data_IF_064002226063
#
_entry.id   IF_064002226063
#
_cell.length_a   1.000
_cell.length_b   1.000
_cell.length_c   1.000
_cell.angle_alpha   90.00
_cell.angle_beta   90.00
_cell.angle_gamma   90.00
#
_symmetry.space_group_name_H-M   'P 1'
#
loop_
_entity.id
_entity.type
_entity.pdbx_description
1 polymer ?
#
# COMPACT_ATOMS: atom_id res chain seq x y z
N UNK A 1 43.25 49.63 30.40
CA UNK A 1 41.96 49.50 29.65
C UNK A 1 41.28 49.57 28.05
N UNK A 2 42.25 50.02 27.33
CA UNK A 2 42.49 49.78 25.60
C UNK A 2 42.35 48.17 25.79
N UNK A 3 43.41 47.77 26.27
CA UNK A 3 43.62 46.08 26.04
C UNK A 3 42.61 45.20 26.72
N UNK A 4 41.96 45.42 27.84
CA UNK A 4 40.63 44.54 28.13
C UNK A 4 39.39 44.71 26.97
N UNK A 5 39.56 46.14 26.46
CA UNK A 5 38.36 46.06 25.55
C UNK A 5 38.75 45.05 24.06
N UNK A 6 39.94 45.23 24.03
CA UNK A 6 40.61 44.26 22.73
C UNK A 6 40.33 43.20 23.01
N UNK A 7 40.83 42.53 23.83
CA UNK A 7 40.79 41.00 24.01
C UNK A 7 39.27 40.28 24.64
N UNK A 8 38.07 41.12 24.64
CA UNK A 8 36.93 40.90 24.73
C UNK A 8 36.56 40.93 23.56
N UNK A 9 36.22 42.24 22.96
CA UNK A 9 36.30 42.19 21.21
C UNK A 9 36.83 41.00 20.62
N UNK A 10 37.76 40.36 20.47
CA UNK A 10 38.45 38.79 19.99
C UNK A 10 37.57 37.93 20.40
N UNK A 11 37.51 37.66 21.95
CA UNK A 11 36.67 36.80 22.22
C UNK A 11 35.30 36.54 21.70
N UNK A 12 34.58 37.44 21.82
CA UNK A 12 33.48 37.71 20.96
C UNK A 12 33.25 37.85 19.92
N UNK A 13 34.50 38.08 18.79
CA UNK A 13 34.53 37.47 17.21
C UNK A 13 34.68 35.87 16.90
N UNK A 14 35.43 35.06 17.80
CA UNK A 14 35.41 33.75 17.76
C UNK A 14 34.52 33.40 18.35
N UNK A 15 33.61 33.65 19.21
CA UNK A 15 32.27 32.99 19.38
C UNK A 15 31.56 32.91 18.85
N UNK A 16 31.23 34.51 17.82
CA UNK A 16 30.65 34.53 16.72
C UNK A 16 30.84 33.93 15.62
N UNK A 17 32.26 33.36 15.31
CA UNK A 17 32.41 32.85 13.97
C UNK A 17 32.03 31.15 14.38
N UNK A 18 32.73 30.50 15.38
CA UNK A 18 32.08 29.69 16.31
C UNK A 18 31.04 28.67 16.00
N UNK A 19 29.70 30.29 16.71
CA UNK A 19 28.04 29.77 16.48
C UNK A 19 27.64 29.68 15.47
N UNK A 20 28.42 30.37 14.02
CA UNK A 20 27.65 30.72 12.67
C UNK A 20 28.39 29.69 11.96
N UNK A 21 29.53 29.01 12.50
CA UNK A 21 29.77 27.18 11.54
C UNK A 21 28.86 26.09 11.82
N UNK A 22 28.60 26.43 13.24
CA UNK A 22 27.60 25.68 14.13
C UNK A 22 26.01 25.47 13.52
N UNK A 23 25.65 27.27 13.02
CA UNK A 23 24.27 27.50 12.74
C UNK A 23 24.51 26.82 11.34
N UNK A 24 25.54 27.17 10.07
CA UNK A 24 25.50 26.81 9.22
C UNK A 24 25.61 25.27 8.86
N UNK A 25 26.38 24.64 9.95
CA UNK A 25 26.03 22.88 9.78
C UNK A 25 24.80 22.20 10.23
N UNK A 26 23.88 22.90 11.01
CA UNK A 26 22.37 22.73 12.05
C UNK A 26 21.83 22.68 10.46
N UNK A 27 21.92 23.99 9.78
CA UNK A 27 20.54 24.20 8.90
C UNK A 27 20.92 23.10 7.47
N UNK A 28 22.58 22.69 7.43
CA UNK A 28 22.98 21.97 6.33
C UNK A 28 21.95 20.25 6.63
N UNK A 29 22.27 19.99 8.11
CA UNK A 29 22.06 18.76 8.17
C UNK A 29 20.25 18.38 8.40
N UNK A 30 19.41 20.06 8.96
CA UNK A 30 18.37 19.71 8.61
C UNK A 30 17.68 19.67 7.35
N UNK A 31 18.42 20.49 6.46
CA UNK A 31 17.78 20.66 5.21
C UNK A 31 17.97 19.07 4.62
N UNK A 32 19.13 18.52 4.60
CA UNK A 32 19.06 17.13 4.51
C UNK A 32 18.06 16.12 5.16
N UNK A 33 17.70 16.09 6.23
CA UNK A 33 16.65 15.34 7.04
C UNK A 33 15.38 16.27 6.11
N UNK A 34 15.04 16.97 5.67
CA UNK A 34 13.62 17.60 5.82
C UNK A 34 13.52 16.76 4.08
N UNK A 35 14.93 16.92 3.45
CA UNK A 35 14.99 16.44 2.09
C UNK A 35 14.09 14.57 2.08
N UNK A 36 15.06 14.26 3.19
CA UNK A 36 14.66 12.55 3.31
C UNK A 36 13.36 12.65 3.79
N UNK A 37 12.69 13.36 4.54
CA UNK A 37 11.14 13.09 4.94
C UNK A 37 10.31 13.00 3.92
N UNK A 38 10.69 14.51 3.15
CA UNK A 38 9.89 14.45 1.69
C UNK A 38 9.95 13.01 0.33
N UNK A 39 10.96 12.56 0.47
CA UNK A 39 11.28 11.14 -0.30
C UNK A 39 10.51 10.16 0.59
N UNK A 40 10.66 9.81 1.49
CA UNK A 40 9.96 8.63 2.47
C UNK A 40 8.80 9.19 2.11
N UNK A 41 7.84 10.28 2.60
CA UNK A 41 6.38 10.66 2.22
C UNK A 41 5.89 10.21 0.74
N UNK A 42 6.82 10.74 -0.33
CA UNK A 42 6.37 10.36 -1.34
C UNK A 42 6.44 8.87 -1.95
N UNK A 43 7.10 7.92 -1.42
CA UNK A 43 7.67 7.05 -1.44
C UNK A 43 6.02 5.77 -0.48
N UNK A 44 5.78 6.12 0.64
CA UNK A 44 4.88 5.77 1.75
C UNK A 44 3.46 5.86 0.73
N UNK A 45 3.56 7.25 -0.01
CA UNK A 45 2.38 7.35 -0.75
C UNK A 45 2.15 6.40 -1.97
N UNK A 46 2.92 6.09 -2.83
CA UNK A 46 3.23 4.97 -3.66
C UNK A 46 2.92 3.62 -3.49
N UNK A 47 3.32 3.48 -2.30
CA UNK A 47 3.36 1.98 -1.46
C UNK A 47 1.67 2.00 -1.40
N UNK A 48 1.31 3.44 -0.49
CA UNK A 48 -0.19 2.60 -0.57
C UNK A 48 -0.84 2.69 -1.45
N UNK A 49 -0.88 3.57 -2.80
CA UNK A 49 -1.44 3.37 -3.90
C UNK A 49 -1.53 1.76 -4.38
N UNK A 50 -0.33 1.23 -4.36
CA UNK A 50 0.12 -0.31 -5.08
C UNK A 50 -0.72 -1.15 -3.85
N UNK A 51 -0.73 -0.95 -2.48
CA UNK A 51 -1.53 -1.85 -1.98
C UNK A 51 -2.60 -1.70 -1.70
N UNK A 52 -3.61 -0.53 -2.17
CA UNK A 52 -4.69 -0.35 -2.64
C UNK A 52 -5.37 -0.87 -3.60
N UNK A 53 -4.30 -1.37 -4.93
CA UNK A 53 -4.86 -1.69 -6.35
C UNK A 53 -4.39 -3.05 -5.81
N UNK A 54 -3.44 -3.57 -5.50
CA UNK A 54 -3.28 -5.06 -5.17
C UNK A 54 -4.31 -5.53 -4.07
N UNK A 55 -4.83 -4.77 -3.26
CA UNK A 55 -6.40 -5.39 -2.19
C UNK A 55 -7.55 -5.30 -3.19
N UNK A 56 -7.70 -4.33 -4.32
CA UNK A 56 -8.58 -4.55 -5.05
C UNK A 56 -8.46 -5.66 -6.22
N UNK A 57 -7.25 -5.76 -6.43
CA UNK A 57 -7.15 -7.17 -7.26
C UNK A 57 -8.01 -8.74 -6.70
N UNK A 58 -7.06 -8.53 -5.51
CA UNK A 58 -7.23 -9.92 -4.38
C UNK A 58 -9.14 -9.90 -4.37
N UNK A 59 -9.79 -8.96 -3.74
CA UNK A 59 -11.04 -9.17 -3.54
C UNK A 59 -11.58 -9.30 -4.68
N UNK A 60 -10.97 -8.40 -6.35
CA UNK A 60 -12.26 -9.46 -7.49
C UNK A 60 -11.74 -10.68 -7.60
N UNK A 61 -10.47 -11.44 -7.69
CA UNK A 61 -10.30 -12.88 -7.93
C UNK A 61 -10.88 -13.38 -6.38
N UNK A 62 -10.80 -13.09 -5.46
CA UNK A 62 -11.77 -13.60 -4.67
C UNK A 62 -13.43 -13.65 -5.16
N UNK A 63 -14.04 -12.75 -5.57
CA UNK A 63 -15.33 -12.58 -6.35
C UNK A 63 -15.23 -13.74 -7.02
N UNK A 64 -14.18 -13.89 -8.23
CA UNK A 64 -14.16 -14.60 -9.32
C UNK A 64 -14.13 -16.11 -8.99
N UNK A 65 -13.67 -16.24 -8.33
CA UNK A 65 -12.98 -18.01 -7.53
C UNK A 65 -14.48 -18.34 -6.86
N UNK A 66 -15.01 -17.34 -5.93
CA UNK A 66 -16.25 -17.68 -5.51
C UNK A 66 -17.72 -17.66 -6.64
N UNK A 67 -17.67 -17.44 -7.39
CA UNK A 67 -18.18 -17.32 -8.58
C UNK A 67 -18.19 -18.53 -9.49
N UNK A 68 -16.62 -19.35 -9.46
CA UNK A 68 -16.72 -20.37 -9.90
C UNK A 68 -17.50 -21.58 -9.58
N UNK A 69 -18.65 -22.14 -10.22
CA UNK A 69 -19.05 -23.24 -9.69
C UNK A 69 -17.71 -24.79 -9.17
N UNK A 70 -17.51 -25.47 -8.26
CA UNK A 70 -16.78 -26.09 -7.87
C UNK A 70 -17.01 -27.26 -8.72
N UNK A 71 -16.37 -28.35 -9.17
CA UNK A 71 -16.41 -29.26 -9.60
C UNK A 71 -17.71 -30.41 -9.05
N UNK A 72 -18.13 -30.31 -7.82
CA UNK A 72 -18.89 -31.01 -7.16
C UNK A 72 -20.48 -30.14 -7.45
N UNK A 73 -20.42 -29.19 -7.77
CA UNK A 73 -21.76 -28.05 -8.05
C UNK A 73 -21.96 -28.65 -9.67
N UNK A 74 -21.34 -29.20 -10.19
CA UNK A 74 -21.17 -29.06 -11.50
C UNK A 74 -21.35 -30.44 -11.50
N UNK A 75 -21.10 -31.66 -10.95
CA UNK A 75 -21.87 -33.02 -10.74
C UNK A 75 -23.11 -33.26 -9.92
N UNK A 76 -23.39 -32.30 -9.19
CA UNK A 76 -24.33 -32.02 -8.77
C UNK A 76 -25.62 -31.91 -9.50
N UNK A 77 -25.71 -30.62 -10.32
CA UNK A 77 -26.02 -30.07 -11.44
C UNK A 77 -26.49 -31.59 -12.45
N UNK A 78 -25.48 -31.57 -12.99
CA UNK A 78 -25.47 -33.05 -13.82
C UNK A 78 -26.12 -34.11 -13.54
N UNK A 79 -26.26 -34.76 -12.04
CA UNK A 79 -27.06 -35.72 -11.10
C UNK A 79 -28.39 -35.12 -11.21
N UNK A 80 -28.92 -33.98 -11.08
CA UNK A 80 -29.94 -33.70 -11.11
C UNK A 80 -30.73 -33.61 -12.07
N UNK A 81 -30.10 -33.12 -13.46
CA UNK A 81 -30.58 -32.56 -14.84
C UNK A 81 -30.88 -34.64 -15.56
N UNK A 82 -30.06 -35.28 -15.18
CA UNK A 82 -30.46 -36.63 -15.50
C UNK A 82 -31.46 -37.14 -15.03
N UNK A 83 -31.64 -36.89 -13.58
CA UNK A 83 -33.00 -37.45 -12.71
C UNK A 83 -34.39 -36.97 -13.70
N UNK A 84 -34.31 -35.65 -13.98
CA UNK A 84 -35.56 -34.79 -14.27
C UNK A 84 -35.66 -35.73 -16.08
N UNK A 85 -34.14 -35.73 -16.72
CA UNK A 85 -34.55 -36.28 -18.30
C UNK A 85 -35.05 -37.69 -18.06
N UNK A 86 -34.78 -38.60 -17.03
CA UNK A 86 -35.56 -39.53 -16.94
C UNK A 86 -37.37 -40.03 -16.67
N UNK A 87 -37.30 -38.53 -15.48
CA UNK A 87 -38.76 -38.51 -15.07
C UNK A 87 -39.62 -37.99 -16.34
N UNK A 88 -38.74 -37.38 -17.12
CA UNK A 88 -39.91 -36.87 -18.44
C UNK A 88 -40.08 -38.22 -19.22
N UNK A 89 -38.79 -38.88 -19.67
CA UNK A 89 -39.34 -40.12 -20.34
C UNK A 89 -39.94 -40.56 -19.87
N UNK A 90 -39.62 -40.63 -18.49
CA UNK A 90 -41.09 -42.03 -18.25
C UNK A 90 -42.80 -41.88 -18.05
N UNK A 91 -42.47 -39.78 -18.13
CA UNK A 91 -44.17 -39.63 -18.07
C UNK A 91 -44.53 -39.41 -19.83
N UNK A 92 -43.05 -39.52 -20.27
CA UNK A 92 -43.62 -39.76 -22.02
C UNK A 92 -44.23 -41.12 -22.22
N UNK A 93 -43.47 -41.97 -21.75
CA UNK A 93 -43.83 -43.30 -21.83
C UNK A 93 -45.29 -43.64 -21.21
N UNK A 94 -45.72 -43.30 -20.36
CA UNK A 94 -47.07 -43.11 -19.69
C UNK A 94 -47.89 -42.54 -20.44
N UNK A 95 -47.95 -41.50 -21.15
CA UNK A 95 -48.80 -40.95 -22.47
C UNK A 95 -48.73 -41.24 -23.49
N UNK A 96 -47.62 -42.10 -24.05
CA UNK A 96 -47.64 -42.94 -25.01
C UNK A 96 -48.44 -44.63 -24.97
N UNK A 97 -48.33 -44.59 -23.74
CA UNK A 97 -49.62 -46.16 -23.53
C UNK A 97 -51.08 -45.92 -23.40
#
# INVERSE_FOLDING_TARGET
>A
MATDLQERLERVSRKTLGLTDRYNALLGEKRAADARIAELQSTVTDLRQQVETLTRQIDYLTVVTTAIPSRSDVERSRAVISRLVREIDKCISDLSD
#
